data_IF_284089035413
#
_entry.id   IF_284089035413
#
_cell.length_a   1.000
_cell.length_b   1.000
_cell.length_c   1.000
_cell.angle_alpha   90.00
_cell.angle_beta   90.00
_cell.angle_gamma   90.00
#
_symmetry.space_group_name_H-M   'P 1'
#
loop_
_entity.id
_entity.type
_entity.pdbx_description
1 polymer ?
#
# COMPACT_ATOMS: atom_id res chain seq x y z
N UNK A 1 18.41 44.15 -20.44
CA UNK A 1 17.66 43.30 -20.89
C UNK A 1 18.18 41.72 -20.71
N UNK A 2 19.37 41.69 -20.29
CA UNK A 2 20.20 40.45 -19.79
C UNK A 2 19.63 39.93 -18.89
N UNK A 3 19.28 40.33 -17.81
CA UNK A 3 18.11 40.16 -16.63
C UNK A 3 17.24 39.77 -16.79
N UNK A 4 16.54 39.87 -17.74
CA UNK A 4 14.69 40.04 -18.43
C UNK A 4 14.88 38.62 -18.82
N UNK A 5 15.78 37.94 -19.07
CA UNK A 5 15.86 36.81 -20.19
C UNK A 5 16.56 35.46 -18.88
N UNK A 6 17.67 36.00 -18.10
CA UNK A 6 17.93 35.32 -16.91
C UNK A 6 16.47 35.13 -15.88
N UNK A 7 15.21 36.03 -15.60
CA UNK A 7 14.31 35.77 -14.65
C UNK A 7 13.58 34.70 -15.41
N UNK A 8 13.30 35.14 -17.13
CA UNK A 8 12.10 34.14 -17.35
C UNK A 8 12.34 32.39 -17.90
N UNK A 9 13.97 32.72 -17.45
CA UNK A 9 14.37 31.19 -17.56
C UNK A 9 14.29 30.24 -16.15
N UNK A 10 14.62 31.00 -15.06
CA UNK A 10 14.18 31.02 -13.51
C UNK A 10 12.55 30.54 -13.94
N UNK A 11 11.76 31.13 -14.18
CA UNK A 11 10.05 30.89 -14.11
C UNK A 11 10.06 29.79 -14.77
N UNK A 12 10.72 29.25 -16.14
CA UNK A 12 10.99 28.12 -16.29
C UNK A 12 10.70 26.60 -16.03
N UNK A 13 11.68 26.78 -15.33
CA UNK A 13 12.03 25.81 -14.22
C UNK A 13 11.55 25.56 -13.03
N UNK A 14 10.65 26.24 -12.60
CA UNK A 14 10.13 26.03 -11.87
C UNK A 14 8.60 25.38 -12.03
N UNK A 15 8.14 25.35 -12.96
CA UNK A 15 7.22 24.86 -13.94
C UNK A 15 7.20 23.45 -14.08
N UNK A 16 8.56 22.68 -14.17
CA UNK A 16 8.70 21.31 -14.17
C UNK A 16 8.49 20.41 -13.03
N UNK A 17 7.35 21.26 -12.47
CA UNK A 17 6.35 20.05 -10.98
C UNK A 17 6.26 18.47 -12.08
N UNK A 18 6.68 17.56 -11.08
CA UNK A 18 6.88 16.38 -11.71
C UNK A 18 5.42 16.15 -11.61
N UNK A 19 4.59 15.60 -12.15
CA UNK A 19 3.60 14.99 -12.28
C UNK A 19 3.32 13.74 -11.74
N UNK A 20 3.37 13.67 -10.15
CA UNK A 20 3.01 12.38 -9.76
C UNK A 20 2.08 11.72 -10.32
N UNK A 21 1.72 9.95 -11.14
CA UNK A 21 0.74 9.80 -11.84
C UNK A 21 -0.09 9.57 -10.78
N UNK A 22 -1.83 10.27 -11.04
CA UNK A 22 -2.55 10.12 -9.86
C UNK A 22 -2.67 8.62 -9.87
N UNK A 23 -2.15 7.99 -10.23
CA UNK A 23 -2.47 6.44 -10.25
C UNK A 23 -1.63 5.68 -9.16
N UNK A 24 -0.52 6.26 -9.24
CA UNK A 24 0.62 6.08 -8.18
C UNK A 24 0.68 6.33 -6.53
N UNK A 25 -0.19 7.58 -6.26
CA UNK A 25 -0.66 8.20 -5.53
C UNK A 25 -1.00 7.46 -4.01
N UNK A 26 -1.32 6.60 -4.17
CA UNK A 26 -1.49 5.75 -3.60
C UNK A 26 -0.41 4.57 -2.44
N UNK A 27 0.70 4.70 -3.57
CA UNK A 27 2.07 3.86 -3.30
C UNK A 27 2.77 4.88 -2.47
N UNK A 28 3.20 4.14 -1.12
CA UNK A 28 3.29 4.28 0.22
C UNK A 28 3.04 3.78 1.26
N UNK A 29 3.58 3.90 2.54
CA UNK A 29 3.53 2.95 3.32
C UNK A 29 2.54 4.07 4.49
N UNK A 30 1.07 3.41 4.89
CA UNK A 30 0.03 3.29 5.12
C UNK A 30 -0.08 3.16 6.62
N UNK A 31 -0.93 3.78 7.32
CA UNK A 31 -1.25 3.16 8.51
C UNK A 31 -2.62 2.35 8.84
N UNK A 32 -3.20 1.82 9.16
CA UNK A 32 -4.60 1.26 8.81
C UNK A 32 -4.91 1.97 9.84
N UNK A 33 -6.45 1.66 9.55
CA UNK A 33 -7.45 2.32 10.11
C UNK A 33 -7.72 2.52 12.26
N UNK A 34 -7.52 0.91 12.55
CA UNK A 34 -6.87 0.95 13.94
C UNK A 34 -5.96 1.54 14.63
N UNK A 35 -4.68 1.39 13.52
CA UNK A 35 -3.37 1.97 14.17
C UNK A 35 -3.01 0.80 14.36
N UNK A 36 -3.20 -0.76 14.88
CA UNK A 36 -2.47 -1.74 14.78
C UNK A 36 -1.46 -1.93 13.83
N UNK A 37 -1.31 -1.49 12.80
CA UNK A 37 -0.48 -1.95 11.33
C UNK A 37 0.09 -0.67 10.55
N UNK A 38 1.02 -1.65 9.75
CA UNK A 38 1.19 -0.33 8.49
C UNK A 38 1.49 -1.44 7.06
N UNK A 39 0.85 -1.14 6.19
CA UNK A 39 0.72 -1.62 5.06
C UNK A 39 1.74 -0.36 3.85
N UNK A 40 2.09 -1.31 3.14
CA UNK A 40 2.82 -0.66 2.21
C UNK A 40 2.72 -1.00 0.91
N UNK A 41 1.82 -0.25 0.28
CA UNK A 41 0.91 -0.06 -1.10
C UNK A 41 2.45 0.07 -2.44
N UNK A 42 2.11 -0.84 -3.02
CA UNK A 42 2.72 -1.32 -4.00
C UNK A 42 2.15 -1.56 -5.64
N UNK A 43 3.33 -1.22 -6.55
CA UNK A 43 2.84 -1.21 -7.92
C UNK A 43 3.68 -2.47 -8.16
N UNK A 44 2.67 -3.68 -8.99
CA UNK A 44 2.99 -4.33 -9.02
C UNK A 44 3.46 -5.22 -10.69
N UNK A 45 4.95 -5.80 -11.08
CA UNK A 45 5.11 -5.92 -12.46
C UNK A 45 3.68 -5.68 -13.50
N UNK A 46 2.75 -6.31 -13.19
CA UNK A 46 1.33 -6.51 -14.12
C UNK A 46 0.79 -5.18 -14.07
N UNK A 47 1.28 -4.08 -13.59
CA UNK A 47 0.35 -2.87 -13.56
C UNK A 47 -0.58 -2.70 -12.31
N UNK A 48 -0.98 -3.44 -11.43
CA UNK A 48 -1.79 -3.60 -10.70
C UNK A 48 -1.17 -2.91 -9.06
N UNK A 49 -2.00 -2.91 -8.10
CA UNK A 49 -1.48 -2.32 -7.08
C UNK A 49 -1.86 -3.44 -6.06
N UNK A 50 -0.98 -3.33 -5.02
CA UNK A 50 -0.86 -4.38 -3.82
C UNK A 50 -0.36 -4.13 -2.64
N UNK A 51 -0.85 -4.33 -1.51
CA UNK A 51 -0.08 -4.00 -0.36
C UNK A 51 0.21 -5.26 1.08
N UNK A 52 1.40 -5.11 1.22
CA UNK A 52 2.10 -6.31 2.05
C UNK A 52 2.15 -5.23 3.74
N UNK A 53 1.48 -6.11 4.91
CA UNK A 53 1.86 -6.16 6.46
C UNK A 53 3.22 -5.21 6.23
N UNK A 54 3.48 -4.49 6.68
CA UNK A 54 5.00 -4.05 6.83
C UNK A 54 5.39 -3.83 8.22
N UNK A 55 4.21 -3.58 9.06
CA UNK A 55 4.53 -3.39 10.43
C UNK A 55 3.32 -3.93 11.58
N UNK A 56 3.55 -3.87 12.88
CA UNK A 56 2.52 -4.86 13.51
C UNK A 56 2.86 -3.82 14.61
N UNK A 57 2.20 -3.89 15.85
CA UNK A 57 2.01 -2.94 16.94
C UNK A 57 2.24 -4.36 17.85
N UNK A 58 1.60 -5.64 17.93
CA UNK A 58 1.67 -6.58 18.08
C UNK A 58 2.49 -7.88 17.41
N UNK A 59 3.49 -7.90 16.66
CA UNK A 59 3.86 -8.85 16.09
C UNK A 59 4.41 -9.93 16.40
N UNK A 60 4.53 -9.93 17.67
CA UNK A 60 4.60 -11.52 18.74
C UNK A 60 3.33 -12.17 19.11
N UNK A 61 2.83 -12.97 19.04
CA UNK A 61 2.01 -13.89 19.79
C UNK A 61 2.06 -14.42 20.96
N UNK A 62 1.49 -13.65 21.86
CA UNK A 62 2.15 -13.71 23.53
C UNK A 62 2.10 -15.06 24.18
N UNK A 63 0.64 -16.11 23.42
CA UNK A 63 0.75 -17.29 24.06
C UNK A 63 2.21 -18.58 23.66
N UNK A 64 2.41 -17.63 22.67
CA UNK A 64 3.64 -18.58 22.21
C UNK A 64 5.13 -18.19 22.01
N UNK A 65 4.96 -16.84 21.93
CA UNK A 65 6.12 -16.07 22.30
C UNK A 65 7.23 -16.09 20.30
N UNK A 66 6.32 -16.82 19.66
CA UNK A 66 6.47 -16.50 18.35
C UNK A 66 5.68 -15.73 17.29
N UNK A 67 6.57 -15.34 15.96
CA UNK A 67 5.59 -14.35 15.10
C UNK A 67 3.98 -15.00 14.94
N UNK A 68 3.41 -13.88 15.04
CA UNK A 68 1.68 -14.02 14.70
C UNK A 68 1.63 -14.81 13.37
N UNK A 69 0.76 -15.55 13.69
CA UNK A 69 0.27 -16.61 12.51
C UNK A 69 -0.87 -16.13 11.93
N UNK A 70 -1.68 -16.30 11.06
CA UNK A 70 -2.76 -15.94 10.58
C UNK A 70 -4.01 -17.06 10.69
N UNK A 71 -3.98 -17.95 12.06
CA UNK A 71 -4.92 -18.68 12.71
C UNK A 71 -6.21 -18.70 12.13
N UNK A 72 -7.01 -17.34 11.82
CA UNK A 72 -8.06 -17.29 11.38
C UNK A 72 -8.21 -17.59 10.17
N UNK A 73 -7.61 -18.09 9.23
CA UNK A 73 -7.42 -17.86 7.62
C UNK A 73 -8.40 -19.43 7.08
N UNK A 74 -10.17 -19.40 6.58
CA UNK A 74 -10.32 -20.27 6.09
C UNK A 74 -9.51 -21.54 5.32
N UNK A 75 -8.65 -21.36 4.58
CA UNK A 75 -7.37 -22.23 4.10
C UNK A 75 -6.54 -23.00 5.58
N UNK A 76 -7.12 -24.08 5.98
CA UNK A 76 -5.71 -24.29 6.47
C UNK A 76 -4.59 -24.35 6.41
N UNK A 77 -3.84 -24.63 5.23
CA UNK A 77 -2.65 -24.69 4.56
C UNK A 77 -1.81 -22.86 4.84
N UNK A 78 -2.76 -22.38 5.10
CA UNK A 78 -2.25 -20.51 5.35
C UNK A 78 -2.43 -20.40 6.75
N UNK A 79 -2.77 -20.94 7.30
CA UNK A 79 -2.97 -20.66 9.40
C UNK A 79 -1.53 -20.59 9.43
N UNK A 80 -1.04 -21.09 9.03
CA UNK A 80 0.91 -21.26 9.54
C UNK A 80 2.01 -20.11 9.13
N UNK A 81 1.21 -19.38 8.16
CA UNK A 81 1.74 -18.08 7.72
C UNK A 81 2.23 -16.67 8.57
N UNK A 82 3.01 -16.16 8.57
CA UNK A 82 2.74 -15.45 9.33
C UNK A 82 2.02 -14.01 9.04
N UNK A 83 1.91 -13.44 9.82
CA UNK A 83 0.70 -11.75 9.42
C UNK A 83 2.00 -10.86 9.12
N UNK A 84 3.26 -10.51 9.29
CA UNK A 84 3.69 -9.51 9.07
C UNK A 84 4.42 -10.30 7.89
N UNK A 85 4.50 -9.00 6.93
CA UNK A 85 5.09 -9.88 5.76
C UNK A 85 3.89 -10.26 5.06
N UNK A 86 3.20 -10.06 4.95
CA UNK A 86 1.58 -11.11 4.31
C UNK A 86 0.97 -9.83 3.47
N UNK A 87 1.38 -10.33 2.34
CA UNK A 87 0.14 -9.71 1.05
C UNK A 87 -0.94 -9.68 1.07
N UNK A 88 -1.62 -8.70 2.13
CA UNK A 88 -3.02 -8.51 2.36
C UNK A 88 -4.00 -7.44 1.33
N UNK A 89 -3.16 -7.23 0.53
CA UNK A 89 -3.93 -6.12 -0.47
C UNK A 89 -3.85 -6.66 -1.85
N UNK A 90 -5.03 -7.17 -3.20
CA UNK A 90 -4.31 -7.71 -3.92
C UNK A 90 -5.57 -6.83 -5.12
N UNK A 91 -4.76 -6.96 -6.42
CA UNK A 91 -5.67 -6.63 -7.63
C UNK A 91 -6.00 -5.31 -7.98
N UNK A 92 -5.89 -4.34 -7.28
CA UNK A 92 -6.25 -2.79 -7.28
C UNK A 92 -5.77 -2.31 -8.89
N UNK A 93 -6.54 -1.40 -9.49
CA UNK A 93 -6.55 -1.04 -10.63
C UNK A 93 -7.15 0.23 -10.59
N UNK A 94 -6.56 1.35 -11.52
CA UNK A 94 -6.55 2.94 -11.11
C UNK A 94 -8.05 3.02 -12.47
N UNK A 95 -8.66 3.84 -11.57
CA UNK A 95 -9.97 3.69 -12.58
C UNK A 95 -9.58 5.68 -12.72
N UNK A 96 -9.52 5.90 -13.98
CA UNK A 96 -8.89 7.68 -14.36
C UNK A 96 -9.85 8.28 -14.35
N UNK A 97 -11.57 7.67 -14.66
CA UNK A 97 -12.48 8.70 -14.70
C UNK A 97 -12.96 8.68 -13.88
N UNK A 98 -13.31 7.87 -12.40
CA UNK A 98 -13.65 7.80 -11.57
C UNK A 98 -12.87 8.53 -9.61
N UNK A 99 -11.18 8.33 -10.28
CA UNK A 99 -10.39 8.91 -9.56
C UNK A 99 -10.17 8.19 -8.42
N UNK A 100 -10.65 6.33 -8.66
CA UNK A 100 -10.76 5.71 -7.38
C UNK A 100 -10.01 4.26 -8.14
N UNK A 101 -9.30 3.87 -6.71
CA UNK A 101 -8.85 2.10 -6.85
C UNK A 101 -10.05 1.04 -6.68
N UNK A 102 -10.31 0.66 -7.89
CA UNK A 102 -11.60 -0.57 -7.88
C UNK A 102 -10.49 -1.60 -8.43
N UNK A 103 -11.49 -3.25 -8.54
CA UNK A 103 -11.39 -4.75 -8.82
C UNK A 103 -10.74 -5.16 -7.39
N UNK A 104 -9.67 -4.36 -7.02
CA UNK A 104 -9.46 -5.05 -6.06
C UNK A 104 -10.02 -6.13 -4.56
N UNK A 105 -9.31 -6.94 -3.93
CA UNK A 105 -9.62 -7.31 -2.73
C UNK A 105 -8.47 -7.14 -1.24
N UNK A 106 -9.06 -7.16 -0.15
CA UNK A 106 -8.67 -6.74 0.78
C UNK A 106 -8.43 -8.01 1.82
N UNK A 107 -7.70 -9.38 2.58
CA UNK A 107 -8.06 -9.83 3.31
C UNK A 107 -7.54 -9.51 4.57
N UNK A 108 -8.28 -9.49 5.53
CA UNK A 108 -8.61 -9.25 6.49
C UNK A 108 -7.99 -10.77 7.89
N UNK A 109 -6.81 -10.69 8.25
CA UNK A 109 -6.24 -11.60 8.93
C UNK A 109 -6.43 -12.27 10.23
N UNK A 110 -7.02 -10.91 10.77
CA UNK A 110 -8.11 -10.29 11.81
C UNK A 110 -9.04 -11.29 12.05
N UNK A 111 -10.00 -11.67 10.85
CA UNK A 111 -11.06 -12.12 11.09
C UNK A 111 -11.45 -13.50 10.20
N UNK A 112 -10.25 -13.24 9.34
CA UNK A 112 -10.37 -14.44 8.05
C UNK A 112 -10.84 -13.83 7.02
N UNK A 113 -11.75 -13.01 6.60
CA UNK A 113 -12.32 -12.03 5.71
C UNK A 113 -11.90 -11.42 4.79
N UNK A 114 -12.19 -11.44 3.49
CA UNK A 114 -11.86 -11.09 2.09
C UNK A 114 -13.08 -10.07 1.98
N UNK A 115 -12.59 -8.76 1.83
CA UNK A 115 -13.95 -7.71 1.56
C UNK A 115 -13.39 -7.45 -0.16
#
# INVERSE_FOLDING_TARGET
MKYVLSTLLLVCLALMGWAQDAADAVVGVWKNGEGTGFIQIYKTTSGHYAGKIVWLKEPIDPDTGKPKLDKRNPDDSKKSQPVLGMVNMKGFTYDAEEKEWVDGSIYDPKNGKEY
#
